data_IF_821485723817
#
_entry.id   IF_821485723817
#
_cell.length_a   1.000
_cell.length_b   1.000
_cell.length_c   1.000
_cell.angle_alpha   90.00
_cell.angle_beta   90.00
_cell.angle_gamma   90.00
#
_symmetry.space_group_name_H-M   'P 1'
#
loop_
_entity.id
_entity.type
_entity.pdbx_description
1 polymer ?
#
# COMPACT_ATOMS: atom_id res chain seq x y z
N UNK A 1 12.70 -10.83 -17.49
CA UNK A 1 13.59 -9.83 -16.90
C UNK A 1 14.85 -10.67 -17.36
N UNK A 2 16.17 -9.84 -17.72
CA UNK A 2 17.62 -10.10 -17.55
C UNK A 2 17.99 -11.24 -15.99
N UNK A 3 18.53 -11.92 -15.97
CA UNK A 3 19.31 -11.89 -14.94
C UNK A 3 20.44 -11.16 -14.21
N UNK A 4 20.87 -10.09 -14.96
CA UNK A 4 21.26 -8.54 -14.09
C UNK A 4 20.96 -8.10 -13.74
N UNK A 5 19.50 -7.61 -13.95
CA UNK A 5 18.65 -6.62 -13.63
C UNK A 5 18.33 -7.74 -11.79
N UNK A 6 18.12 -9.21 -12.08
CA UNK A 6 17.76 -10.03 -10.83
C UNK A 6 18.44 -9.73 -9.90
N UNK A 7 19.79 -9.45 -10.42
CA UNK A 7 20.76 -9.47 -9.71
C UNK A 7 20.89 -8.79 -8.82
N UNK A 8 20.81 -7.44 -9.64
CA UNK A 8 20.89 -6.10 -8.76
C UNK A 8 19.89 -5.43 -8.03
N UNK A 9 18.34 -6.26 -8.37
CA UNK A 9 17.80 -5.95 -7.85
C UNK A 9 17.67 -6.84 -6.29
N UNK A 10 18.03 -8.12 -6.28
CA UNK A 10 18.54 -8.47 -5.38
C UNK A 10 19.63 -7.69 -4.28
N UNK A 11 20.41 -7.34 -4.72
CA UNK A 11 21.11 -7.02 -3.70
C UNK A 11 20.47 -5.55 -3.03
N UNK A 12 20.01 -4.65 -3.99
CA UNK A 12 19.59 -3.44 -3.49
C UNK A 12 18.65 -3.97 -2.40
N UNK A 13 17.42 -4.92 -3.08
CA UNK A 13 15.93 -5.51 -2.19
C UNK A 13 16.75 -6.07 -0.49
N UNK A 14 17.71 -6.67 -0.54
CA UNK A 14 18.77 -6.79 0.57
C UNK A 14 18.94 -6.01 1.45
N UNK A 15 19.34 -4.58 0.99
CA UNK A 15 19.48 -3.64 1.59
C UNK A 15 18.04 -3.38 2.37
N UNK A 16 17.55 -2.83 1.41
CA UNK A 16 16.09 -2.48 1.35
C UNK A 16 14.87 -3.50 2.31
N UNK A 17 15.02 -4.72 2.29
CA UNK A 17 14.41 -5.34 2.98
C UNK A 17 14.21 -5.39 4.84
N UNK A 18 15.84 -4.96 5.00
CA UNK A 18 15.96 -5.14 6.55
C UNK A 18 15.73 -3.77 7.13
N UNK A 19 14.62 -3.22 6.63
CA UNK A 19 14.40 -2.10 6.90
C UNK A 19 12.79 -1.68 6.61
N UNK A 20 12.26 -2.44 5.49
CA UNK A 20 11.00 -2.14 5.25
C UNK A 20 10.12 -3.14 6.18
N UNK A 21 8.58 -2.53 6.03
CA UNK A 21 7.87 -3.44 7.06
C UNK A 21 6.69 -3.61 5.66
N UNK A 22 6.54 -5.20 5.94
CA UNK A 22 5.73 -6.11 5.65
C UNK A 22 4.29 -6.03 5.68
N UNK A 23 2.77 -5.12 5.42
CA UNK A 23 1.82 -5.43 6.26
C UNK A 23 0.80 -5.84 5.22
N UNK A 24 -0.15 -6.11 5.59
CA UNK A 24 -1.61 -7.09 5.47
C UNK A 24 -2.38 -5.72 5.04
N UNK A 25 -2.80 -5.22 3.80
CA UNK A 25 -3.27 -3.85 3.49
C UNK A 25 -4.80 -4.31 2.99
N UNK A 26 -6.20 -4.13 3.53
CA UNK A 26 -7.64 -4.42 3.46
C UNK A 26 -7.98 -2.81 2.92
N UNK A 27 -8.14 -3.21 1.21
CA UNK A 27 -8.32 -1.86 0.69
C UNK A 27 -9.57 -2.20 0.01
N UNK A 28 -10.82 -1.82 0.48
CA UNK A 28 -12.11 -2.24 0.07
C UNK A 28 -12.76 -0.89 -0.95
N UNK A 29 -12.57 -0.91 -2.31
CA UNK A 29 -13.37 -0.01 -2.85
C UNK A 29 -15.06 0.55 -3.06
N UNK A 30 -15.41 1.42 -2.93
CA UNK A 30 -16.95 1.51 -2.81
C UNK A 30 -17.35 1.09 -3.73
N UNK A 31 -18.75 0.42 -3.86
CA UNK A 31 -19.70 -0.06 -4.72
C UNK A 31 -19.42 0.88 -5.99
N UNK A 32 -20.11 2.32 -5.67
CA UNK A 32 -20.33 3.22 -6.82
C UNK A 32 -18.78 3.08 -7.52
N UNK A 33 -17.60 3.36 -6.88
CA UNK A 33 -16.27 3.51 -7.45
C UNK A 33 -16.20 1.97 -7.92
N UNK A 34 -16.40 0.76 -7.99
CA UNK A 34 -16.05 -0.20 -8.48
C UNK A 34 -16.47 -0.60 -9.52
N UNK A 35 -18.15 0.31 -9.53
CA UNK A 35 -18.90 0.14 -10.61
C UNK A 35 -18.45 1.50 -12.00
N UNK A 36 -17.79 2.32 -11.80
CA UNK A 36 -17.51 3.41 -12.34
C UNK A 36 -15.78 2.91 -12.75
N UNK A 37 -15.18 2.07 -12.14
CA UNK A 37 -13.61 1.35 -12.67
C UNK A 37 -13.89 0.44 -13.59
N UNK A 38 -12.81 0.26 -14.31
CA UNK A 38 -12.36 -0.80 -15.16
C UNK A 38 -11.78 -1.79 -14.43
N UNK A 39 -12.90 -3.32 -15.00
CA UNK A 39 -12.62 -4.50 -14.19
C UNK A 39 -11.12 -4.76 -13.64
N UNK A 40 -10.14 -4.62 -14.43
CA UNK A 40 -8.67 -4.72 -14.02
C UNK A 40 -8.17 -3.63 -12.99
N UNK A 41 -8.75 -2.58 -13.04
CA UNK A 41 -8.29 -1.77 -12.16
C UNK A 41 -8.82 -2.19 -10.96
N UNK A 42 -10.34 -2.31 -10.67
CA UNK A 42 -10.73 -3.25 -9.68
C UNK A 42 -10.37 -4.15 -8.73
N UNK A 43 -9.49 -5.12 -9.46
CA UNK A 43 -9.18 -6.52 -9.54
C UNK A 43 -7.79 -5.83 -8.93
N UNK A 44 -6.61 -5.11 -9.39
CA UNK A 44 -5.78 -4.74 -8.62
C UNK A 44 -5.53 -3.61 -7.35
N UNK A 45 -7.01 -3.11 -6.77
CA UNK A 45 -6.86 -2.07 -5.81
C UNK A 45 -8.43 -2.53 -5.03
N UNK A 46 -9.26 -3.57 -5.35
CA UNK A 46 -10.03 -4.18 -4.23
C UNK A 46 -9.46 -5.44 -4.00
N UNK A 47 -9.55 -5.71 -2.01
CA UNK A 47 -8.92 -6.52 -2.41
C UNK A 47 -8.28 -6.47 -0.95
N UNK A 48 -7.60 -7.97 -0.45
CA UNK A 48 -6.54 -7.94 0.78
C UNK A 48 -4.78 -8.17 -0.24
N UNK A 49 -4.16 -6.69 0.53
CA UNK A 49 -3.15 -6.59 -0.58
C UNK A 49 -1.54 -6.98 0.71
N UNK A 50 -0.35 -7.69 0.26
CA UNK A 50 0.53 -7.60 1.58
C UNK A 50 1.25 -6.16 0.44
N UNK A 51 1.28 -5.18 1.30
CA UNK A 51 2.17 -3.67 1.34
C UNK A 51 3.44 -3.68 1.82
N UNK A 52 4.32 -2.96 0.96
CA UNK A 52 5.96 -2.62 1.89
C UNK A 52 5.65 -1.22 2.03
N UNK A 53 6.07 -0.64 3.58
CA UNK A 53 5.91 0.35 3.81
C UNK A 53 7.68 1.01 3.99
N UNK A 54 8.50 1.89 4.53
CA UNK A 54 9.35 2.63 4.44
C UNK A 54 9.62 2.70 6.43
N UNK A 55 8.57 2.57 6.49
CA UNK A 55 7.93 2.98 8.01
C UNK A 55 6.30 2.54 8.37
N UNK A 56 6.49 2.09 9.67
CA UNK A 56 4.75 1.65 9.65
C UNK A 56 3.78 2.80 9.56
N UNK A 57 3.28 2.60 8.86
CA UNK A 57 2.37 3.68 8.88
C UNK A 57 1.24 3.72 10.20
N UNK A 58 0.91 4.89 10.13
CA UNK A 58 0.16 5.37 11.80
C UNK A 58 -1.14 5.53 11.48
N UNK A 59 -2.61 5.26 12.01
CA UNK A 59 -4.00 5.68 11.62
C UNK A 59 -4.17 7.17 11.46
N UNK A 60 -4.90 7.33 10.17
CA UNK A 60 -4.85 8.51 9.66
C UNK A 60 -4.25 9.35 8.62
N UNK A 61 -2.68 8.42 8.43
CA UNK A 61 -1.76 8.39 7.41
C UNK A 61 -2.25 8.21 5.64
N UNK A 62 -2.38 8.87 4.62
CA UNK A 62 -2.59 8.82 3.42
C UNK A 62 -0.94 8.29 2.37
N UNK A 63 -1.89 7.31 1.67
CA UNK A 63 -1.10 6.53 0.47
C UNK A 63 -1.35 6.01 -0.94
N UNK A 64 -0.63 6.52 -1.71
CA UNK A 64 -1.66 5.92 -3.39
C UNK A 64 -1.23 4.41 -3.32
N UNK A 65 -2.12 3.92 -3.82
CA UNK A 65 -1.72 2.81 -4.05
C UNK A 65 -2.52 2.45 -5.66
N UNK A 66 -2.05 1.76 -6.76
CA UNK A 66 -2.95 1.31 -7.95
C UNK A 66 -3.92 2.72 -8.50
N UNK A 67 -3.49 3.70 -8.57
CA UNK A 67 -4.17 4.68 -9.00
C UNK A 67 -5.25 5.54 -7.66
N UNK A 68 -5.73 4.68 -6.59
CA UNK A 68 -6.24 4.80 -5.40
C UNK A 68 -5.73 5.82 -4.58
N UNK A 69 -6.48 7.03 -3.87
CA UNK A 69 -5.40 7.66 -2.49
C UNK A 69 -6.52 6.57 -1.95
N UNK A 70 -5.98 6.07 -0.44
CA UNK A 70 -6.26 5.11 0.12
C UNK A 70 -5.57 5.93 2.13
N UNK A 71 -6.61 5.78 2.91
CA UNK A 71 -6.46 6.40 4.24
C UNK A 71 -6.37 5.16 5.50
N UNK A 72 -5.41 4.94 6.49
CA UNK A 72 -4.87 4.20 7.61
C UNK A 72 -6.63 4.51 8.53
N UNK A 73 -7.35 3.55 8.06
CA UNK A 73 -8.58 3.91 9.27
C UNK A 73 -8.01 2.72 10.58
N UNK A 74 -7.84 1.88 10.76
CA UNK A 74 -7.48 1.17 11.31
C UNK A 74 -6.24 0.09 11.47
N UNK A 75 -5.84 -0.37 12.62
CA UNK A 75 -4.55 -0.92 12.42
C UNK A 75 -4.67 -2.02 13.49
N UNK A 76 -5.26 -3.42 13.29
CA UNK A 76 -5.28 -4.64 13.90
C UNK A 76 -3.82 -5.51 13.78
N UNK A 77 -3.01 -5.60 15.34
CA UNK A 77 -1.81 -6.05 15.32
C UNK A 77 -2.22 -7.64 16.10
N UNK A 78 -1.46 -8.39 15.86
CA UNK A 78 -1.25 -9.85 16.21
C UNK A 78 -0.39 -9.96 17.08
N UNK A 79 -0.46 -10.68 18.16
CA UNK A 79 0.34 -11.24 18.78
C UNK A 79 1.46 -11.54 18.36
N UNK A 80 2.78 -12.06 18.14
CA UNK A 80 3.78 -12.69 17.75
C UNK A 80 3.42 -13.82 18.65
N UNK A 81 3.43 -15.12 17.96
CA UNK A 81 3.18 -15.90 19.00
C UNK A 81 4.61 -16.82 19.16
N UNK A 82 4.70 -17.34 20.17
CA UNK A 82 6.19 -17.47 20.31
C UNK A 82 6.59 -19.42 19.58
N UNK A 83 7.14 -19.39 18.57
CA UNK A 83 7.78 -20.79 18.47
C UNK A 83 6.58 -21.00 17.12
N UNK A 84 6.37 -20.92 16.43
CA UNK A 84 5.13 -20.82 15.20
C UNK A 84 6.49 -20.65 14.14
N UNK A 85 6.24 -21.48 13.33
CA UNK A 85 7.60 -20.91 11.93
C UNK A 85 6.77 -19.83 11.07
N UNK A 86 5.25 -20.01 11.28
CA UNK A 86 4.25 -19.48 10.03
C UNK A 86 4.24 -18.59 9.76
N UNK A 87 4.58 -17.68 8.82
CA UNK A 87 4.68 -16.67 8.38
C UNK A 87 3.64 -15.50 9.08
N UNK A 88 3.88 -14.87 10.31
CA UNK A 88 2.59 -13.90 10.25
C UNK A 88 2.90 -12.38 9.91
N UNK A 89 2.17 -11.69 9.76
CA UNK A 89 1.93 -10.42 9.84
C UNK A 89 2.11 -9.70 10.61
N UNK A 90 2.90 -8.61 11.26
CA UNK A 90 2.79 -7.54 12.38
C UNK A 90 1.73 -7.61 12.67
N UNK A 91 0.90 -6.62 11.11
CA UNK A 91 -0.69 -5.99 11.65
C UNK A 91 -1.24 -6.23 9.93
N UNK A 92 -2.48 -5.58 10.40
CA UNK A 92 -3.33 -5.65 9.37
C UNK A 92 -3.58 -4.26 9.29
N UNK A 93 -3.97 -3.39 8.08
CA UNK A 93 -4.57 -2.26 8.18
C UNK A 93 -5.55 -2.62 7.56
N UNK A 94 -6.15 -1.56 7.80
CA UNK A 94 -7.68 -1.42 7.31
C UNK A 94 -8.02 0.30 6.67
N UNK A 95 -8.16 0.25 5.01
CA UNK A 95 -7.77 1.26 4.53
C UNK A 95 -8.99 1.72 3.93
N UNK A 96 -9.52 3.29 4.37
CA UNK A 96 -11.10 3.78 3.62
C UNK A 96 -10.38 4.58 2.40
N UNK A 97 -10.78 4.26 0.99
CA UNK A 97 -10.70 4.81 -0.30
C UNK A 97 -11.08 6.19 -0.25
N UNK A 98 -10.20 7.08 -0.77
CA UNK A 98 -10.83 8.75 -0.62
C UNK A 98 -11.09 9.41 -1.95
N UNK A 99 -9.89 9.42 -2.53
CA UNK A 99 -10.13 9.43 -4.04
C UNK A 99 -9.36 8.53 -5.25
N UNK A 100 -9.99 8.86 -6.61
CA UNK A 100 -8.80 8.39 -8.15
C UNK A 100 -7.87 9.15 -8.10
N UNK A 101 -6.52 8.70 -8.82
CA UNK A 101 -5.96 10.35 -9.32
C UNK A 101 -5.32 9.11 -10.75
N UNK A 102 -5.29 10.30 -11.73
CA UNK A 102 -3.94 9.48 -13.06
C UNK A 102 -3.44 9.51 -13.08
N UNK A 103 -2.30 9.96 -11.95
CA UNK A 103 -0.50 9.78 -12.05
C UNK A 103 -0.18 10.38 -10.70
N UNK A 104 1.29 10.00 -10.38
CA UNK A 104 1.57 10.37 -9.71
C UNK A 104 2.18 12.20 -9.55
N UNK A 105 2.14 12.55 -10.96
CA UNK A 105 2.29 14.21 -11.05
C UNK A 105 0.90 14.60 -10.05
N UNK A 106 -0.03 13.99 -10.37
CA UNK A 106 -1.55 14.55 -10.12
C UNK A 106 -1.75 14.76 -8.15
N UNK A 107 -0.71 13.63 -7.90
CA UNK A 107 -0.76 13.28 -6.10
C UNK A 107 0.10 14.49 -5.94
N UNK A 108 1.10 14.63 -6.78
CA UNK A 108 2.07 15.66 -6.07
C UNK A 108 2.13 16.77 -5.77
N UNK A 109 1.24 17.10 -7.48
CA UNK A 109 0.44 18.66 -7.38
C UNK A 109 -0.94 19.24 -6.41
N UNK A 110 -1.53 17.92 -5.99
CA UNK A 110 -2.54 18.54 -4.77
C UNK A 110 -1.54 18.70 -3.57
N UNK A 111 -0.48 17.96 -3.52
CA UNK A 111 0.06 17.74 -2.24
C UNK A 111 0.63 19.36 -2.16
N UNK A 112 1.32 19.64 -3.23
CA UNK A 112 1.92 21.06 -3.20
C UNK A 112 0.75 22.26 -3.01
N UNK A 113 -0.28 22.12 -3.64
CA UNK A 113 -1.55 23.31 -4.20
C UNK A 113 -1.63 24.41 -2.38
N UNK A 114 -1.16 23.69 -1.36
CA UNK A 114 -1.51 24.21 -0.28
C UNK A 114 -0.50 25.53 -0.36
N UNK A 115 0.04 25.89 -1.24
CA UNK A 115 1.47 26.86 -1.66
C UNK A 115 0.85 27.67 -2.73
N UNK A 116 -0.30 27.11 -3.58
CA UNK A 116 -0.88 27.59 -4.64
C UNK A 116 -1.24 29.39 -4.08
N UNK A 117 -1.99 29.82 -2.91
CA UNK A 117 -2.86 30.58 -2.79
C UNK A 117 -1.69 31.73 -2.37
#
# INVERSE_FOLDING_TARGET
MSDFQEDVLSITWHKIKSTRTHVLCVCRLPEEVRDRLAREVVRKAHGAFILSFSSFPSVGEEFPYQGQMWKVISIVQFPRRYKTQEPSYPAILRLEWLSSYESIESVLMDCLDLDAE
#
